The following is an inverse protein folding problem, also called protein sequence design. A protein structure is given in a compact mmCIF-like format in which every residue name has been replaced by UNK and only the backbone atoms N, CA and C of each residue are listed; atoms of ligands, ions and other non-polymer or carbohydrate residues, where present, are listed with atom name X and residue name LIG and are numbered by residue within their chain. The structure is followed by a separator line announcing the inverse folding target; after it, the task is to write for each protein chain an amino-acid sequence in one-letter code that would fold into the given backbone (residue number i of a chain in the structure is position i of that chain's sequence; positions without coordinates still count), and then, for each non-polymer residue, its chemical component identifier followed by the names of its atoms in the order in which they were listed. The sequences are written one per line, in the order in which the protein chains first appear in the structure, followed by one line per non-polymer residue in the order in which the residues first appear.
data_IF_995142908420
#
_entry.id   IF_995142908420
#
_cell.length_a   1.000
_cell.length_b   1.000
_cell.length_c   1.000
_cell.angle_alpha   90.00
_cell.angle_beta   90.00
_cell.angle_gamma   90.00
#
_symmetry.space_group_name_H-M   'P 1'
#
loop_
_entity.id
_entity.type
_entity.pdbx_description
1 polymer ?
#
# COMPACT_ATOMS: atom_id res chain seq x y z
N UNK A 1 -9.20 -32.58 20.55
CA UNK A 1 -10.69 -31.99 21.43
C UNK A 1 -10.83 -30.59 21.03
N UNK A 2 -11.41 -29.75 20.47
CA UNK A 2 -11.84 -28.64 19.95
C UNK A 2 -12.78 -28.21 20.73
N UNK A 3 -12.19 -26.89 21.54
CA UNK A 3 -13.36 -26.73 22.53
C UNK A 3 -13.43 -25.09 21.94
N UNK A 4 -14.36 -24.84 21.22
CA UNK A 4 -15.13 -23.80 20.61
C UNK A 4 -15.72 -22.75 22.10
N UNK A 5 -14.78 -21.47 21.47
CA UNK A 5 -16.03 -20.40 22.48
C UNK A 5 -16.41 -19.43 21.77
N UNK A 6 -18.06 -19.88 21.65
CA UNK A 6 -18.99 -18.65 20.81
C UNK A 6 -19.33 -17.79 21.91
N UNK A 7 -18.66 -16.83 21.75
CA UNK A 7 -18.77 -15.09 21.94
C UNK A 7 -20.18 -14.70 21.11
N UNK A 8 -21.43 -14.57 21.92
CA UNK A 8 -22.27 -13.77 21.15
C UNK A 8 -21.63 -12.28 21.28
N UNK A 9 -21.80 -11.80 20.40
CA UNK A 9 -21.50 -10.30 20.02
C UNK A 9 -22.87 -9.80 19.68
N UNK A 10 -24.08 -9.10 21.44
CA UNK A 10 -24.67 -8.53 21.09
C UNK A 10 -25.15 -7.25 19.65
N UNK A 11 -26.06 -7.75 19.03
CA UNK A 11 -26.42 -6.75 18.33
C UNK A 11 -26.60 -5.24 18.37
N UNK A 12 -25.54 -4.59 17.96
CA UNK A 12 -25.96 -3.15 18.13
C UNK A 12 -26.87 -2.67 17.02
N UNK A 13 -27.09 -1.41 17.63
CA UNK A 13 -28.24 -0.96 17.95
C UNK A 13 -28.50 -0.17 16.29
N UNK A 14 -29.84 -0.03 16.07
CA UNK A 14 -29.65 0.68 14.41
C UNK A 14 -29.00 2.04 14.16
N UNK A 15 -28.53 1.88 13.58
CA UNK A 15 -27.73 3.23 12.67
C UNK A 15 -28.89 3.91 12.38
N UNK A 16 -28.90 5.20 12.83
CA UNK A 16 -30.12 6.24 12.54
C UNK A 16 -29.56 6.68 11.12
N UNK A 17 -30.43 6.52 10.19
CA UNK A 17 -30.24 6.94 8.85
C UNK A 17 -30.24 7.98 8.94
N UNK A 18 -28.84 9.33 8.89
CA UNK A 18 -28.35 9.97 8.66
C UNK A 18 -28.24 10.21 7.25
N UNK A 19 -28.48 11.58 7.11
CA UNK A 19 -28.26 11.93 5.30
C UNK A 19 -27.43 11.89 4.73
N UNK A 20 -27.60 10.67 3.58
CA UNK A 20 -26.43 10.26 2.77
C UNK A 20 -25.40 11.18 2.66
N UNK A 21 -24.38 11.08 2.28
CA UNK A 21 -22.94 11.80 2.35
C UNK A 21 -22.71 11.95 0.75
N UNK A 22 -22.93 13.08 0.39
CA UNK A 22 -22.91 13.72 -1.30
C UNK A 22 -21.79 14.30 -1.43
N UNK A 23 -20.60 14.85 -0.73
CA UNK A 23 -19.17 15.44 -0.58
C UNK A 23 -18.65 14.34 0.64
N UNK A 24 -17.42 13.49 0.34
CA UNK A 24 -16.70 13.69 0.97
C UNK A 24 -15.32 13.84 0.27
N UNK A 25 -14.12 13.45 1.34
CA UNK A 25 -13.02 14.03 1.73
C UNK A 25 -12.28 12.82 1.71
N UNK A 26 -11.50 12.47 1.34
CA UNK A 26 -10.74 11.11 1.98
C UNK A 26 -9.13 11.55 2.12
N UNK A 27 -8.78 11.23 3.59
CA UNK A 27 -7.03 11.71 3.42
C UNK A 27 -6.73 10.44 3.12
N UNK A 28 -5.24 9.89 2.40
CA UNK A 28 -4.59 9.10 2.22
C UNK A 28 -3.24 9.78 1.55
N UNK A 29 -2.16 9.82 2.57
CA UNK A 29 -0.97 10.69 1.88
C UNK A 29 0.20 9.88 1.42
N UNK A 30 0.26 7.89 1.35
CA UNK A 30 0.94 7.47 1.39
C UNK A 30 1.24 7.05 2.33
N UNK A 31 2.71 5.90 2.48
CA UNK A 31 3.46 5.41 1.37
C UNK A 31 2.88 4.84 0.51
N UNK A 32 3.51 4.02 -0.96
CA UNK A 32 2.77 3.51 -2.37
C UNK A 32 2.53 2.13 -1.14
N UNK A 33 2.84 1.63 -0.85
CA UNK A 33 2.50 0.46 0.49
C UNK A 33 1.07 0.66 0.90
N UNK A 34 0.95 1.56 1.62
CA UNK A 34 -0.49 2.30 2.04
C UNK A 34 -1.57 2.23 0.87
N UNK A 35 -0.67 3.35 0.60
CA UNK A 35 -1.81 3.28 -1.01
C UNK A 35 -2.25 2.12 -1.81
N UNK A 36 -1.70 0.96 -1.94
CA UNK A 36 -1.48 -0.28 -2.51
C UNK A 36 -2.61 -1.13 -1.94
N UNK A 37 -2.25 -1.01 -0.45
CA UNK A 37 -3.53 -1.84 0.51
C UNK A 37 -4.71 -1.08 0.95
N UNK A 38 -5.03 0.28 0.51
CA UNK A 38 -6.11 0.49 0.61
C UNK A 38 -7.01 0.73 -0.81
N UNK A 39 -6.33 0.27 -1.77
CA UNK A 39 -7.60 -0.02 -3.28
C UNK A 39 -8.74 -0.52 -2.64
N UNK A 40 -8.81 -1.40 -1.92
CA UNK A 40 -10.32 -2.09 -1.47
C UNK A 40 -10.70 -1.07 -0.88
N UNK A 41 -10.30 -0.18 0.15
CA UNK A 41 -11.29 0.66 0.79
C UNK A 41 -12.24 1.81 -0.01
N UNK A 42 -10.97 2.38 -1.01
CA UNK A 42 -11.54 3.05 -2.06
C UNK A 42 -12.54 2.74 -2.52
N UNK A 43 -12.32 1.55 -3.32
CA UNK A 43 -13.28 0.55 -4.08
C UNK A 43 -14.99 -0.01 -3.23
N UNK A 44 -14.68 -0.11 -2.20
CA UNK A 44 -15.83 -0.44 -1.07
C UNK A 44 -16.13 0.71 -0.79
N UNK A 45 -15.34 2.39 -0.30
CA UNK A 45 -16.69 3.56 -0.35
C UNK A 45 -17.05 3.67 -1.40
N UNK A 46 -16.45 3.89 -2.88
CA UNK A 46 -17.55 4.07 -4.21
C UNK A 46 -18.93 3.18 -3.64
N UNK A 47 -18.40 1.84 -3.84
CA UNK A 47 -19.49 0.75 -3.89
C UNK A 47 -20.33 1.46 -2.77
N UNK A 48 -20.26 1.33 -1.44
CA UNK A 48 -21.42 2.05 -0.89
C UNK A 48 -21.60 3.51 -0.99
N UNK A 49 -21.69 4.13 -1.33
CA UNK A 49 -21.37 5.79 -1.89
C UNK A 49 -21.67 6.13 -2.88
N UNK A 50 -22.29 5.31 -4.43
CA UNK A 50 -22.21 5.47 -5.63
C UNK A 50 -22.07 6.60 -6.48
N UNK A 51 -23.27 7.73 -5.88
CA UNK A 51 -23.86 8.35 -5.69
C UNK A 51 -22.93 10.22 -5.44
N UNK A 52 -21.94 9.77 -4.61
CA UNK A 52 -21.54 11.00 -3.66
C UNK A 52 -20.39 11.37 -4.33
N UNK A 53 -19.85 12.71 -4.59
CA UNK A 53 -18.33 12.84 -5.06
C UNK A 53 -17.44 12.73 -4.19
N UNK A 54 -16.26 11.95 -4.63
CA UNK A 54 -15.31 11.18 -3.42
C UNK A 54 -14.20 12.25 -4.05
N UNK A 55 -13.54 12.72 -3.02
CA UNK A 55 -12.42 13.67 -3.48
C UNK A 55 -11.10 13.02 -2.74
N UNK A 56 -10.00 12.63 -2.97
CA UNK A 56 -8.79 12.09 -2.37
C UNK A 56 -7.75 13.22 -2.01
N UNK A 57 -7.34 13.31 -0.97
CA UNK A 57 -6.33 14.20 -0.52
C UNK A 57 -5.07 12.95 -0.46
N UNK A 58 -4.36 13.68 -1.42
CA UNK A 58 -2.82 12.44 -1.35
C UNK A 58 -1.68 13.56 -1.42
N UNK A 59 -0.31 13.10 -1.48
CA UNK A 59 0.89 13.99 -1.85
C UNK A 59 1.13 14.31 -2.99
N UNK A 60 2.06 14.90 -3.20
CA UNK A 60 2.59 14.97 -4.50
C UNK A 60 3.13 13.95 -5.30
N UNK A 61 3.94 12.70 -4.84
CA UNK A 61 4.58 11.19 -5.43
C UNK A 61 3.35 10.67 -6.14
N UNK A 62 1.91 10.91 -5.61
CA UNK A 62 0.81 9.83 -5.73
C UNK A 62 -0.32 10.46 -6.36
N UNK A 63 0.09 11.55 -6.87
CA UNK A 63 -1.06 12.48 -8.01
C UNK A 63 -1.14 11.03 -9.29
N UNK A 64 -0.45 11.23 -9.81
CA UNK A 64 -1.03 9.82 -10.98
C UNK A 64 -1.74 9.25 -10.34
N UNK A 65 -1.11 8.55 -9.48
CA UNK A 65 -1.67 6.82 -9.02
C UNK A 65 -3.11 7.71 -8.77
N UNK A 66 -3.21 8.28 -7.91
CA UNK A 66 -4.59 9.01 -7.01
C UNK A 66 -5.49 9.12 -8.61
N UNK A 67 -4.96 10.13 -9.44
CA UNK A 67 -5.96 10.49 -10.80
C UNK A 67 -6.39 9.41 -11.31
N UNK A 68 -5.98 7.94 -11.83
CA UNK A 68 -6.07 6.73 -12.18
C UNK A 68 -7.17 6.01 -11.75
N UNK A 69 -7.16 6.26 -10.52
CA UNK A 69 -7.94 5.34 -9.67
C UNK A 69 -9.70 5.59 -10.15
N UNK A 70 -10.26 5.11 -10.57
CA UNK A 70 -11.74 4.80 -10.77
C UNK A 70 -13.06 4.95 -9.97
N UNK A 71 -12.22 4.61 -8.31
CA UNK A 71 -13.42 5.11 -7.53
C UNK A 71 -13.31 6.60 -6.84
N UNK A 72 -12.26 7.88 -7.34
CA UNK A 72 -12.21 9.05 -6.78
C UNK A 72 -12.87 9.76 -8.03
N UNK A 73 -12.92 10.94 -7.82
CA UNK A 73 -13.72 11.76 -8.89
C UNK A 73 -12.65 13.09 -8.87
N UNK A 74 -12.36 13.46 -7.93
CA UNK A 74 -11.59 14.77 -7.98
C UNK A 74 -10.16 13.99 -6.88
N UNK A 75 -9.13 14.78 -7.15
CA UNK A 75 -7.61 14.61 -6.70
C UNK A 75 -6.54 15.81 -5.95
N UNK A 76 -6.70 15.62 -4.68
CA UNK A 76 -6.23 17.07 -4.20
C UNK A 76 -5.27 16.70 -3.47
N UNK A 77 -3.78 17.98 -3.86
CA UNK A 77 -2.29 17.98 -3.47
C UNK A 77 -2.67 18.44 -1.66
N UNK A 78 -1.71 17.66 -0.81
CA UNK A 78 -1.37 18.02 0.42
C UNK A 78 0.24 17.96 -0.03
N UNK A 79 0.93 19.44 -0.40
CA UNK A 79 2.57 19.77 -0.66
C UNK A 79 3.00 19.54 0.74
N UNK A 80 3.19 18.80 1.81
CA UNK A 80 3.08 19.07 3.26
C UNK A 80 4.04 19.99 3.49
N UNK A 81 3.89 21.52 2.97
CA UNK A 81 4.28 22.38 3.06
C UNK A 81 4.82 22.95 4.85
N UNK A 82 6.15 23.34 4.94
CA UNK A 82 5.65 23.83 6.76
C UNK A 82 4.81 24.62 7.41
N UNK A 83 4.21 24.77 8.34
CA UNK A 83 3.61 25.51 9.05
C UNK A 83 3.74 26.80 9.15
N UNK A 84 4.95 27.11 8.34
CA UNK A 84 5.29 28.75 8.14
C UNK A 84 4.60 29.23 6.90
N UNK A 85 4.57 28.55 6.12
CA UNK A 85 4.22 28.67 4.53
C UNK A 85 1.88 29.25 5.05
N UNK A 86 2.27 30.94 4.95
CA UNK A 86 0.75 30.98 5.06
C UNK A 86 -0.12 30.51 3.85
N UNK A 87 0.84 30.85 2.79
CA UNK A 87 -0.45 30.31 1.88
C UNK A 87 -1.13 29.29 1.48
N UNK A 88 -0.05 28.47 1.64
CA UNK A 88 -0.16 26.75 1.70
C UNK A 88 -1.22 26.80 2.57
N UNK A 89 -1.70 27.15 4.05
CA UNK A 89 -2.18 26.94 5.49
C UNK A 89 -3.64 27.85 4.95
N UNK A 90 -3.60 28.95 4.19
CA UNK A 90 -5.01 29.19 3.67
C UNK A 90 -5.29 28.47 2.31
N UNK A 91 -4.44 27.58 1.71
CA UNK A 91 -4.76 26.16 0.77
C UNK A 91 -5.58 25.38 1.54
N UNK A 92 -5.13 24.69 2.56
CA UNK A 92 -5.51 23.85 3.23
C UNK A 92 -6.91 24.21 3.80
N UNK A 93 -6.69 25.40 4.32
CA UNK A 93 -8.41 26.19 4.93
C UNK A 93 -9.28 25.63 4.25
N UNK A 94 -9.16 26.37 2.80
CA UNK A 94 -10.00 26.10 1.94
C UNK A 94 -10.53 24.89 1.28
N UNK A 95 -9.70 23.95 1.40
CA UNK A 95 -9.81 22.55 0.99
C UNK A 95 -10.55 21.43 1.74
N UNK A 96 -10.33 22.03 3.21
CA UNK A 96 -11.84 21.75 4.26
C UNK A 96 -12.80 22.41 4.60
N UNK A 97 -12.58 23.61 3.95
CA UNK A 97 -14.10 24.31 4.09
C UNK A 97 -14.88 24.15 2.75
N UNK A 98 -14.79 23.56 1.70
CA UNK A 98 -15.00 23.22 0.60
C UNK A 98 -16.75 22.88 0.40
N UNK A 99 -16.95 22.54 2.05
CA UNK A 99 -18.71 22.06 2.11
C UNK A 99 -18.66 20.67 1.85
N UNK A 100 -17.60 19.82 2.50
CA UNK A 100 -17.68 18.29 2.73
C UNK A 100 -18.62 18.11 3.44
N UNK A 101 -19.63 16.98 3.52
CA UNK A 101 -20.39 16.41 4.55
C UNK A 101 -19.47 15.38 5.25
N UNK A 102 -18.43 15.39 5.07
CA UNK A 102 -17.86 14.05 6.06
C UNK A 102 -15.95 14.19 5.35
N UNK A 103 -14.86 13.89 6.45
CA UNK A 103 -13.36 13.58 5.73
C UNK A 103 -13.63 11.79 6.46
N UNK A 104 -12.94 11.45 5.93
CA UNK A 104 -12.57 9.80 6.09
C UNK A 104 -11.16 10.38 6.29
N UNK A 105 -10.48 9.97 7.41
CA UNK A 105 -8.87 9.97 7.39
C UNK A 105 -8.10 9.22 7.96
N UNK A 106 -8.44 8.19 6.21
CA UNK A 106 -7.41 7.06 6.25
C UNK A 106 -5.93 6.87 6.42
N UNK A 107 -5.09 8.17 6.67
CA UNK A 107 -3.90 8.39 7.28
C UNK A 107 -3.98 8.36 8.46
N UNK A 108 -4.39 9.29 9.61
CA UNK A 108 -4.41 9.05 11.33
C UNK A 108 -3.17 9.53 11.59
N UNK A 109 -2.35 10.09 11.16
CA UNK A 109 -1.20 10.80 11.31
C UNK A 109 -1.55 12.42 12.11
N UNK A 110 -0.20 12.57 12.88
CA UNK A 110 -0.12 13.65 13.73
C UNK A 110 -0.40 14.78 12.95
N UNK A 111 -0.38 15.05 11.53
CA UNK A 111 -0.31 15.84 10.67
C UNK A 111 -2.07 16.28 10.43
N UNK A 112 -2.90 15.13 10.03
CA UNK A 112 -4.26 14.95 9.80
C UNK A 112 -5.08 15.16 10.90
N UNK A 113 -4.50 14.88 12.36
CA UNK A 113 -5.07 15.40 13.34
C UNK A 113 -5.14 16.80 13.83
N UNK A 114 -4.25 17.67 13.23
CA UNK A 114 -3.58 19.39 13.24
C UNK A 114 -4.40 19.99 11.89
N UNK A 115 -5.26 19.06 10.87
CA UNK A 115 -5.91 19.80 10.01
C UNK A 115 -7.61 19.89 10.73
N UNK A 116 -8.24 18.27 11.12
CA UNK A 116 -9.19 18.22 12.26
C UNK A 116 -9.70 19.57 12.83
N UNK A 117 -8.08 19.96 14.08
CA UNK A 117 -8.08 20.79 14.80
C UNK A 117 -8.13 22.03 14.88
N UNK A 118 -7.60 22.20 13.37
CA UNK A 118 -7.50 23.77 12.61
C UNK A 118 -8.59 24.04 11.71
N UNK A 119 -9.02 23.16 11.27
CA UNK A 119 -9.47 23.56 9.46
C UNK A 119 -10.68 23.00 9.28
N UNK A 120 -10.92 21.20 10.29
CA UNK A 120 -12.86 21.13 9.70
C UNK A 120 -13.53 21.73 10.51
N UNK A 121 -14.68 22.49 9.97
CA UNK A 121 -15.74 23.10 10.21
C UNK A 121 -16.69 21.79 11.26
N UNK A 122 -17.54 22.48 12.37
CA UNK A 122 -17.89 21.82 13.12
C UNK A 122 -19.37 20.83 12.88
N UNK A 123 -19.32 21.49 11.54
CA UNK A 123 -20.98 20.73 10.38
C UNK A 123 -20.67 19.46 9.81
N UNK A 124 -19.11 19.50 9.67
CA UNK A 124 -18.29 18.53 8.76
C UNK A 124 -18.16 17.00 9.84
N UNK A 125 -18.61 15.90 9.08
CA UNK A 125 -18.03 14.87 10.09
C UNK A 125 -16.85 14.29 9.56
N UNK A 126 -16.90 13.66 11.05
CA UNK A 126 -14.77 13.34 10.67
C UNK A 126 -15.06 11.91 11.63
N UNK A 127 -14.52 10.90 10.21
CA UNK A 127 -14.13 9.53 10.20
C UNK A 127 -12.96 9.53 10.68
N UNK A 128 -12.16 9.50 11.93
CA UNK A 128 -10.54 9.16 12.26
C UNK A 128 -10.23 9.01 13.81
N UNK A 129 -8.83 8.84 13.64
CA UNK A 129 -8.05 8.82 15.50
C UNK A 129 -8.17 10.48 16.06
N UNK A 130 -8.26 11.30 15.33
CA UNK A 130 -8.42 12.70 15.91
C UNK A 130 -9.27 12.82 16.90
N UNK A 131 -8.46 13.31 18.36
CA UNK A 131 -9.00 14.01 19.31
C UNK A 131 -10.35 14.69 18.99
N UNK A 132 -11.79 14.49 19.45
CA UNK A 132 -12.79 15.42 19.08
C UNK A 132 -13.10 15.19 17.64
N UNK A 133 -13.09 13.87 16.81
CA UNK A 133 -13.54 13.22 15.80
C UNK A 133 -14.85 13.04 15.88
N UNK A 134 -16.17 13.06 15.35
CA UNK A 134 -17.43 12.87 15.69
C UNK A 134 -18.01 11.58 15.30
N UNK A 135 -17.04 10.74 14.60
CA UNK A 135 -16.86 9.42 14.25
C UNK A 135 -15.57 8.75 14.88
N UNK A 136 -15.03 8.57 16.13
CA UNK A 136 -13.90 8.01 16.08
C UNK A 136 -13.73 6.59 15.71
N UNK A 137 -12.43 6.43 15.30
CA UNK A 137 -11.91 5.09 14.90
C UNK A 137 -11.68 4.32 16.15
N UNK A 138 -12.03 2.73 16.17
CA UNK A 138 -11.77 2.10 17.22
C UNK A 138 -10.46 1.87 17.35
N UNK A 139 -10.45 1.05 18.30
CA UNK A 139 -8.81 0.64 18.87
C UNK A 139 -8.19 -0.37 17.60
N UNK A 140 -7.51 -0.10 16.70
CA UNK A 140 -6.87 -0.96 15.90
C UNK A 140 -5.74 -1.69 16.33
N UNK A 141 -5.03 -1.58 17.36
CA UNK A 141 -3.96 -2.56 17.82
C UNK A 141 -4.29 -4.13 17.15
N UNK A 142 -3.00 -4.62 16.56
CA UNK A 142 -3.03 -5.83 16.07
C UNK A 142 -4.01 -5.81 14.82
N UNK A 143 -4.32 -4.75 14.20
CA UNK A 143 -5.55 -5.12 13.22
C UNK A 143 -4.32 -4.70 12.00
N UNK A 144 -4.45 -5.72 10.35
CA UNK A 144 -3.78 -4.96 9.41
C UNK A 144 -4.35 -3.83 8.83
N UNK A 145 -3.13 -3.11 8.05
CA UNK A 145 -3.35 -1.90 7.75
C UNK A 145 -4.60 -1.57 6.21
N UNK A 146 -4.81 -2.37 5.78
CA UNK A 146 -5.77 -2.82 4.86
C UNK A 146 -6.99 -3.04 5.30
N UNK A 147 -7.31 -4.07 6.72
CA UNK A 147 -8.59 -3.78 7.53
C UNK A 147 -9.04 -2.77 7.79
N UNK A 148 -7.97 -1.97 8.70
CA UNK A 148 -8.11 -0.75 9.01
C UNK A 148 -8.93 0.51 8.28
N UNK A 149 -8.32 0.12 7.39
CA UNK A 149 -9.04 1.30 6.06
C UNK A 149 -10.40 0.65 5.48
N UNK A 150 -10.60 -0.56 5.21
CA UNK A 150 -11.61 -1.49 5.26
C UNK A 150 -13.21 -0.92 6.11
N UNK A 151 -12.40 -0.98 7.58
CA UNK A 151 -13.52 -0.66 8.73
C UNK A 151 -13.87 1.12 8.57
N UNK A 152 -12.54 1.55 8.80
CA UNK A 152 -12.73 2.70 8.48
C UNK A 152 -14.13 3.75 7.52
N UNK A 153 -14.11 3.39 6.41
CA UNK A 153 -14.61 3.55 5.32
C UNK A 153 -16.46 2.35 5.84
N UNK A 154 -16.33 1.71 5.94
CA UNK A 154 -17.61 0.73 6.62
C UNK A 154 -18.28 1.78 7.27
N UNK A 155 -17.86 2.52 8.37
CA UNK A 155 -18.18 3.60 9.51
C UNK A 155 -18.73 4.51 8.81
N UNK A 156 -18.23 5.13 7.39
CA UNK A 156 -18.59 5.96 6.77
C UNK A 156 -20.04 5.60 5.71
N UNK A 157 -20.55 4.50 5.99
CA UNK A 157 -21.36 3.82 4.88
C UNK A 157 -20.88 2.96 3.78
N UNK A 158 -19.26 2.81 3.21
CA UNK A 158 -18.80 1.88 2.49
C UNK A 158 -18.95 0.52 3.13
N UNK A 159 -18.59 -0.06 1.70
CA UNK A 159 -18.89 -1.71 1.95
C UNK A 159 -17.38 -2.11 1.86
N UNK A 160 -17.04 -3.09 3.08
CA UNK A 160 -15.56 -3.54 3.37
C UNK A 160 -15.46 -4.79 2.86
N UNK A 161 -16.56 -5.23 1.97
CA UNK A 161 -15.69 -6.63 1.65
C UNK A 161 -16.25 -6.44 0.13
N UNK A 162 -15.80 -5.12 -0.27
CA UNK A 162 -15.40 -5.03 -1.65
C UNK A 162 -14.28 -5.27 -2.06
N UNK A 163 -13.50 -6.23 -3.34
CA UNK A 163 -12.37 -6.41 -3.67
C UNK A 163 -12.20 -5.54 -4.70
N UNK A 164 -11.03 -4.22 -4.95
CA UNK A 164 -10.67 -3.83 -6.10
C UNK A 164 -9.96 -4.63 -7.30
N UNK A 165 -11.09 -4.23 -8.05
CA UNK A 165 -10.27 -4.62 -9.89
C UNK A 165 -9.12 -3.09 -9.95
N UNK A 166 -8.53 -3.86 -10.49
CA UNK A 166 -6.74 -3.71 -10.99
C UNK A 166 -6.34 -3.66 -12.42
N UNK A 167 -7.60 -3.68 -13.05
CA UNK A 167 -6.77 -3.23 -14.82
C UNK A 167 -6.52 -2.21 -14.80
N UNK A 168 -7.16 -0.89 -14.28
CA UNK A 168 -6.95 0.74 -14.60
C UNK A 168 -5.54 0.62 -14.30
N UNK A 169 -4.52 -0.02 -13.53
CA UNK A 169 -3.71 -0.31 -12.73
C UNK A 169 -2.71 0.25 -13.67
N UNK A 170 -2.35 -0.80 -15.00
CA UNK A 170 -1.41 -0.61 -15.90
C UNK A 170 -2.03 -0.57 -17.50
N UNK A 171 -3.29 -0.05 -17.38
CA UNK A 171 -3.99 0.51 -18.60
C UNK A 171 -3.38 -0.23 -19.90
N UNK A 172 -3.24 -1.23 -19.76
CA UNK A 172 -2.21 -1.73 -20.97
C UNK A 172 -1.03 -1.61 -21.26
N UNK A 173 -0.62 -0.98 -20.35
CA UNK A 173 1.10 -0.89 -20.29
C UNK A 173 2.21 -1.95 -20.98
N UNK A 174 2.84 -2.36 -21.60
CA UNK A 174 3.67 -3.19 -21.80
C UNK A 174 4.52 -3.18 -20.66
N UNK A 175 5.11 -4.47 -19.64
CA UNK A 175 6.31 -4.17 -19.50
C UNK A 175 7.57 -3.55 -20.24
N UNK A 176 8.48 -2.64 -19.05
CA UNK A 176 10.14 -2.61 -19.47
C UNK A 176 10.72 -3.35 -20.58
N UNK A 177 11.32 -2.98 -21.64
CA UNK A 177 11.64 -4.28 -21.78
C UNK A 177 11.29 -4.89 -22.70
N UNK A 178 9.86 -5.22 -22.91
CA UNK A 178 9.40 -6.22 -23.63
C UNK A 178 9.29 -7.55 -21.92
N UNK A 179 8.10 -8.50 -22.45
CA UNK A 179 7.15 -8.72 -21.43
C UNK A 179 8.67 -9.91 -20.48
N UNK A 180 8.69 -10.28 -19.63
CA UNK A 180 9.69 -11.27 -18.45
C UNK A 180 8.70 -12.21 -18.18
N UNK A 181 8.12 -12.57 -19.29
CA UNK A 181 6.99 -14.10 -18.20
C UNK A 181 8.06 -14.64 -17.93
N UNK A 182 7.13 -14.97 -16.27
CA UNK A 182 8.07 -16.32 -15.83
C UNK A 182 9.05 -15.67 -14.87
N UNK A 183 9.93 -14.82 -14.64
CA UNK A 183 11.17 -13.85 -14.37
C UNK A 183 10.43 -13.73 -13.05
N UNK A 184 11.87 -14.02 -12.28
CA UNK A 184 12.08 -13.78 -11.23
C UNK A 184 12.31 -12.02 -10.49
N UNK A 185 11.60 -11.33 -9.84
CA UNK A 185 11.63 -9.89 -9.84
C UNK A 185 12.15 -9.70 -8.64
N UNK A 186 13.14 -8.90 -8.24
CA UNK A 186 14.17 -8.54 -7.09
C UNK A 186 13.51 -7.15 -6.96
N UNK A 187 13.09 -7.07 -5.62
CA UNK A 187 12.59 -5.22 -4.93
C UNK A 187 14.28 -5.21 -3.47
N UNK A 188 15.33 -5.11 -3.42
CA UNK A 188 16.12 -4.96 -3.18
C UNK A 188 16.66 -3.62 -2.47
N UNK A 189 15.50 -2.43 -2.96
CA UNK A 189 15.20 -1.02 -2.28
C UNK A 189 14.41 -1.17 -1.21
N UNK A 190 14.32 0.06 -0.28
CA UNK A 190 13.94 0.33 1.06
C UNK A 190 13.87 1.80 0.74
N UNK A 191 13.03 2.76 1.91
CA UNK A 191 13.05 3.97 2.26
C UNK A 191 14.40 3.93 3.31
N UNK A 192 15.14 5.33 2.38
CA UNK A 192 15.77 5.83 2.75
C UNK A 192 16.01 6.15 4.45
N UNK A 193 14.53 6.40 5.09
CA UNK A 193 14.97 6.50 6.35
C UNK A 193 15.18 5.37 7.32
N UNK A 194 14.73 4.10 6.29
CA UNK A 194 14.62 2.68 7.30
C UNK A 194 15.68 1.88 6.32
N UNK A 195 16.96 1.95 6.72
CA UNK A 195 18.38 1.16 6.38
C UNK A 195 18.32 -0.08 6.43
N UNK A 196 17.61 -0.38 7.83
CA UNK A 196 17.71 -1.75 8.62
C UNK A 196 16.65 -2.61 8.03
N UNK A 197 15.39 -2.25 7.01
CA UNK A 197 14.54 -3.06 6.69
C UNK A 197 15.37 -3.29 5.45
N UNK A 198 16.56 -3.25 4.65
CA UNK A 198 17.13 -3.71 3.50
C UNK A 198 17.87 -4.99 3.74
N UNK A 199 17.50 -6.04 3.45
CA UNK A 199 17.91 -7.50 3.10
C UNK A 199 19.33 -7.27 2.70
N UNK A 200 20.74 -8.00 2.52
CA UNK A 200 21.75 -8.20 2.38
C UNK A 200 21.94 -8.26 0.60
N UNK A 201 22.21 -7.19 0.05
CA UNK A 201 22.84 -7.58 -1.76
C UNK A 201 23.21 -8.93 -1.87
N UNK A 202 24.03 -9.40 -1.33
CA UNK A 202 24.32 -10.78 -1.63
C UNK A 202 23.77 -11.76 -1.62
N UNK A 203 23.04 -11.45 -0.23
CA UNK A 203 21.70 -12.92 0.06
C UNK A 203 21.29 -12.70 -1.36
N UNK A 204 20.51 -11.55 -2.34
CA UNK A 204 19.64 -11.42 -3.23
C UNK A 204 20.22 -11.87 -4.75
N UNK A 205 21.89 -11.96 -4.81
CA UNK A 205 22.73 -12.06 -5.28
C UNK A 205 23.02 -14.01 -5.35
N UNK A 206 22.45 -14.36 -4.41
CA UNK A 206 22.16 -15.72 -4.34
C UNK A 206 20.92 -16.70 -4.71
N UNK A 207 19.48 -15.90 -4.76
CA UNK A 207 18.75 -15.90 -5.33
C UNK A 207 18.83 -15.63 -6.26
N UNK A 208 19.33 -14.71 -7.17
CA UNK A 208 19.24 -14.84 -8.46
C UNK A 208 20.27 -15.82 -9.10
N UNK A 209 21.19 -16.10 -8.67
CA UNK A 209 22.28 -17.03 -9.16
C UNK A 209 21.10 -18.49 -9.23
N UNK A 210 20.64 -18.48 -8.58
CA UNK A 210 19.79 -20.10 -7.74
C UNK A 210 18.65 -20.17 -9.26
N UNK A 211 17.66 -19.08 -8.85
CA UNK A 211 16.72 -18.55 -10.19
C UNK A 211 17.64 -19.01 -11.67
N UNK A 212 18.98 -18.38 -12.03
CA UNK A 212 19.10 -18.07 -13.54
C UNK A 212 19.37 -20.08 -13.89
N UNK A 213 20.34 -20.57 -12.76
CA UNK A 213 20.78 -21.49 -12.90
C UNK A 213 19.34 -22.84 -13.02
N UNK A 214 18.36 -22.35 -12.59
CA UNK A 214 16.80 -23.44 -13.38
C UNK A 214 16.65 -22.41 -14.56
N UNK A 215 17.13 -21.75 -15.26
CA UNK A 215 17.07 -21.13 -16.56
C UNK A 215 16.42 -19.79 -16.64
N UNK A 216 15.85 -19.67 -14.98
CA UNK A 216 14.31 -18.68 -15.29
C UNK A 216 15.45 -17.00 -15.62
N UNK A 217 14.60 -16.21 -16.29
CA UNK A 217 14.95 -14.48 -16.11
C UNK A 217 14.99 -14.03 -14.65
N UNK A 218 16.32 -13.51 -14.44
CA UNK A 218 16.30 -12.61 -13.02
C UNK A 218 15.84 -11.01 -13.06
N UNK A 219 14.89 -9.96 -12.87
CA UNK A 219 14.61 -8.66 -13.19
C UNK A 219 15.20 -7.99 -11.91
N UNK A 220 16.00 -6.47 -12.01
CA UNK A 220 16.06 -6.11 -10.63
C UNK A 220 15.25 -4.47 -10.61
N UNK A 221 14.36 -4.49 -9.98
CA UNK A 221 13.33 -3.04 -10.08
C UNK A 221 13.87 -2.30 -8.53
N UNK A 222 13.66 -0.63 -8.52
CA UNK A 222 13.61 0.30 -7.54
C UNK A 222 13.79 1.02 -7.95
N UNK A 223 13.98 2.29 -7.25
CA UNK A 223 14.31 3.77 -7.88
C UNK A 223 15.98 3.93 -7.82
N UNK A 224 16.68 5.43 -8.58
CA UNK A 224 17.75 5.53 -8.65
C UNK A 224 18.53 5.57 -6.72
N UNK A 225 17.88 5.66 -5.89
CA UNK A 225 17.98 5.60 -4.73
C UNK A 225 18.79 3.95 -4.27
N UNK A 226 18.25 2.95 -5.24
CA UNK A 226 18.04 1.62 -4.74
C UNK A 226 19.54 0.95 -5.65
N UNK A 227 20.38 2.09 -6.26
CA UNK A 227 21.46 1.69 -7.59
C UNK A 227 22.60 1.13 -7.23
N UNK A 228 22.88 1.26 -5.48
CA UNK A 228 24.00 0.59 -5.32
C UNK A 228 23.92 -0.82 -5.04
N UNK A 229 22.29 -1.14 -3.85
CA UNK A 229 22.32 -2.65 -3.63
C UNK A 229 21.81 -3.30 -5.69
N UNK A 230 21.83 -2.46 -6.23
CA UNK A 230 21.48 -3.24 -7.85
C UNK A 230 22.70 -3.42 -8.11
N UNK A 231 23.15 -2.59 -8.30
CA UNK A 231 24.89 -2.82 -8.63
C UNK A 231 25.67 -3.96 -8.00
N UNK A 232 25.63 -3.71 -7.00
CA UNK A 232 26.30 -4.99 -5.89
C UNK A 232 25.68 -6.85 -6.42
N UNK A 233 24.32 -6.61 -6.77
CA UNK A 233 23.51 -7.80 -7.43
C UNK A 233 24.03 -8.15 -8.51
N UNK A 234 24.46 -6.92 -9.64
CA UNK A 234 24.55 -7.84 -10.68
C UNK A 234 26.02 -7.92 -10.64
N UNK A 235 27.17 -7.37 -9.98
CA UNK A 235 27.98 -7.84 -10.10
C UNK A 235 28.65 -9.19 -10.02
N UNK A 236 27.47 -9.42 -8.64
CA UNK A 236 27.82 -10.89 -8.09
C UNK A 236 27.31 -11.65 -9.46
N UNK A 237 26.28 -11.51 -9.89
CA UNK A 237 25.15 -12.51 -10.54
C UNK A 237 25.45 -11.74 -11.98
N UNK A 238 26.22 -11.57 -13.02
CA UNK A 238 26.14 -10.77 -14.20
C UNK A 238 24.77 -11.84 -14.90
N UNK A 239 24.33 -10.84 -15.82
CA UNK A 239 22.75 -10.85 -16.77
C UNK A 239 21.60 -11.02 -15.70
N UNK A 240 21.46 -10.49 -14.63
CA UNK A 240 20.35 -9.65 -14.27
C UNK A 240 20.02 -8.66 -14.96
N UNK A 241 18.89 -8.56 -15.50
CA UNK A 241 17.69 -7.66 -16.38
C UNK A 241 17.93 -6.26 -15.34
N UNK A 242 18.49 -5.29 -15.78
CA UNK A 242 18.32 -3.94 -15.35
C UNK A 242 17.17 -3.18 -15.17
N UNK A 243 16.37 -3.14 -13.86
CA UNK A 243 14.95 -1.72 -14.81
C UNK A 243 15.06 -1.06 -13.59
N UNK A 244 16.36 -0.66 -12.73
CA UNK A 244 16.06 0.57 -11.57
C UNK A 244 16.18 1.89 -12.48
N UNK A 245 15.09 2.66 -11.81
CA UNK A 245 14.68 3.69 -12.81
C UNK A 245 14.03 4.37 -13.40
N UNK A 246 13.75 2.65 -14.67
CA UNK A 246 13.25 2.47 -15.53
C UNK A 246 11.96 2.18 -16.22
N UNK A 247 11.00 1.90 -14.41
CA UNK A 247 9.65 1.60 -14.37
C UNK A 247 9.10 2.89 -13.98
N UNK A 248 7.76 3.45 -14.19
CA UNK A 248 7.22 3.89 -13.66
C UNK A 248 5.90 2.88 -13.22
N UNK A 249 4.86 3.39 -11.68
CA UNK A 249 4.11 2.50 -11.49
C UNK A 249 2.75 1.50 -12.35
N UNK A 250 2.34 1.78 -13.53
CA UNK A 250 1.99 1.65 -14.38
C UNK A 250 3.03 -0.33 -14.54
N UNK A 251 3.58 0.26 -15.61
CA UNK A 251 4.69 -0.43 -15.97
C UNK A 251 5.22 -1.73 -14.99
N UNK A 252 5.22 -1.32 -14.03
CA UNK A 252 5.87 -2.03 -12.24
C UNK A 252 4.39 -3.40 -12.49
N UNK A 253 3.53 -2.89 -12.20
CA UNK A 253 2.06 -3.62 -12.49
C UNK A 253 2.08 -4.73 -13.08
N UNK A 254 2.34 -3.94 -14.52
CA UNK A 254 2.10 -4.57 -15.74
C UNK A 254 3.82 -5.86 -15.45
N UNK A 255 5.05 -5.55 -15.30
CA UNK A 255 5.92 -6.43 -15.14
C UNK A 255 5.57 -7.33 -14.22
N UNK A 256 4.67 -6.73 -12.95
CA UNK A 256 4.39 -7.92 -11.48
C UNK A 256 3.31 -9.34 -11.87
N UNK A 257 2.23 -9.00 -13.21
CA UNK A 257 1.57 -9.83 -13.36
C UNK A 257 2.36 -10.40 -14.52
N UNK A 258 2.93 -10.49 -14.96
CA UNK A 258 3.79 -11.54 -15.52
C UNK A 258 4.74 -11.79 -15.18
N UNK A 259 5.63 -11.58 -14.29
CA UNK A 259 6.46 -12.42 -13.65
C UNK A 259 5.84 -13.85 -12.78
N UNK A 260 7.48 -14.72 -12.67
CA UNK A 260 6.61 -15.75 -12.14
C UNK A 260 6.77 -16.23 -10.62
N UNK A 261 7.84 -15.14 -10.27
CA UNK A 261 7.70 -14.60 -8.72
C UNK A 261 8.31 -12.92 -8.49
N UNK A 262 7.81 -12.27 -6.71
CA UNK A 262 8.45 -11.20 -6.34
C UNK A 262 9.14 -11.68 -5.05
N UNK A 263 10.43 -11.44 -4.93
CA UNK A 263 11.11 -11.18 -3.73
C UNK A 263 11.45 -9.70 -3.11
N UNK A 264 11.58 -9.31 -2.41
CA UNK A 264 11.42 -7.99 -1.94
C UNK A 264 11.70 -7.58 -0.46
N UNK A 265 11.72 -6.55 0.05
CA UNK A 265 11.72 -5.72 1.57
C UNK A 265 10.43 -5.37 1.42
N UNK A 266 10.35 -4.75 2.92
CA UNK A 266 8.53 -4.50 3.30
C UNK A 266 8.97 -2.99 2.67
N UNK A 267 8.57 -2.66 1.47
CA UNK A 267 8.44 -1.75 0.42
C UNK A 267 7.44 -1.87 -0.94
N UNK A 268 7.04 -0.52 -1.25
CA UNK A 268 5.43 -0.37 -2.11
C UNK A 268 5.43 -1.22 -2.97
N UNK A 269 6.62 -1.35 -3.54
CA UNK A 269 6.66 -2.64 -4.62
C UNK A 269 6.44 -3.88 -4.76
N UNK A 270 6.65 -4.26 -3.34
CA UNK A 270 6.78 -5.66 -3.10
C UNK A 270 4.76 -5.77 -2.57
N UNK A 271 4.66 -4.92 -2.02
CA UNK A 271 2.79 -4.73 -1.79
C UNK A 271 2.27 -4.96 -3.16
N UNK A 272 2.48 -3.81 -3.81
CA UNK A 272 1.73 -4.31 -5.07
C UNK A 272 1.60 -5.50 -6.06
N UNK A 273 3.60 -5.91 -5.83
CA UNK A 273 3.34 -7.62 -6.62
C UNK A 273 2.30 -8.57 -5.92
N UNK A 274 2.18 -8.43 -4.46
CA UNK A 274 1.24 -9.34 -4.15
C UNK A 274 -0.41 -8.96 -4.28
N UNK A 275 -0.25 -7.65 -4.41
CA UNK A 275 -1.84 -7.13 -4.74
C UNK A 275 -2.49 -7.69 -6.12
N UNK A 276 -1.16 -7.75 -7.55
CA UNK A 276 -1.85 -7.75 -8.48
C UNK A 276 -1.83 -9.52 -8.77
N UNK A 277 -1.75 -10.46 -7.71
CA UNK A 277 -1.64 -11.93 -7.57
C UNK A 277 -0.43 -12.35 -7.82
N UNK A 278 0.70 -11.73 -8.23
CA UNK A 278 1.95 -12.42 -8.59
C UNK A 278 2.63 -13.25 -7.16
N UNK A 279 2.85 -14.34 -7.21
CA UNK A 279 3.85 -15.57 -5.57
C UNK A 279 5.08 -14.06 -5.20
N UNK A 280 4.37 -13.62 -3.82
CA UNK A 280 5.55 -12.34 -3.60
C UNK A 280 5.73 -12.82 -1.98
N UNK A 281 6.95 -12.64 -1.96
CA UNK A 281 7.25 -13.22 -0.95
C UNK A 281 8.03 -11.71 -0.22
N UNK A 282 7.77 -11.18 1.09
CA UNK A 282 8.34 -10.16 1.90
C UNK A 282 9.30 -10.52 2.74
N UNK A 283 10.71 -9.93 2.74
CA UNK A 283 11.12 -9.77 3.98
C UNK A 283 11.32 -8.64 4.85
N UNK A 284 11.14 -9.30 6.51
CA UNK A 284 11.15 -8.49 7.21
C UNK A 284 11.50 -8.39 8.10
N UNK A 285 12.40 -7.43 9.00
CA UNK A 285 13.15 -6.99 10.15
C UNK A 285 11.95 -6.57 11.32
N UNK A 286 12.64 -6.74 12.44
CA UNK A 286 12.02 -6.26 13.60
C UNK A 286 11.11 -4.97 13.34
N UNK A 287 11.19 -3.73 12.94
CA UNK A 287 10.54 -3.16 12.45
C UNK A 287 9.15 -3.15 11.78
N UNK A 288 9.15 -4.45 11.40
CA UNK A 288 8.02 -4.62 10.48
C UNK A 288 7.00 -5.48 11.62
N UNK A 289 5.58 -5.20 11.93
CA UNK A 289 4.45 -6.71 12.64
C UNK A 289 4.14 -6.80 11.82
N UNK A 290 3.93 -8.32 11.19
CA UNK A 290 3.29 -8.52 10.34
C UNK A 290 1.90 -8.73 10.23
N UNK A 291 1.09 -8.80 11.62
CA UNK A 291 -0.05 -8.71 12.00
C UNK A 291 -0.34 -6.88 11.30
N UNK A 292 0.23 -6.31 11.39
CA UNK A 292 0.03 -4.65 11.05
C UNK A 292 -0.10 -4.58 9.39
N UNK A 293 1.02 -5.27 9.05
CA UNK A 293 1.93 -5.37 7.69
C UNK A 293 2.34 -6.50 6.97
N UNK A 294 1.57 -7.13 6.87
CA UNK A 294 1.74 -8.16 6.17
C UNK A 294 1.23 -7.45 4.62
N UNK A 295 2.01 -8.42 3.53
CA UNK A 295 1.11 -8.24 2.57
C UNK A 295 -0.38 -9.08 1.86
N UNK A 296 -1.09 -8.32 1.56
CA UNK A 296 -2.25 -9.09 1.12
C UNK A 296 -2.66 -9.83 -0.29
N UNK A 297 -2.41 -10.90 -0.53
CA UNK A 297 -2.43 -11.46 -1.91
C UNK A 297 -2.55 -12.59 -1.76
N UNK A 298 -3.19 -13.53 -2.79
CA UNK A 298 -3.65 -15.42 -2.20
C UNK A 298 -2.67 -16.00 -2.49
N UNK A 299 -1.23 -15.36 -3.36
CA UNK A 299 -0.13 -16.05 -3.15
C UNK A 299 1.10 -15.13 -2.38
N UNK A 300 0.92 -14.85 -1.43
CA UNK A 300 1.81 -13.36 -0.76
C UNK A 300 1.84 -14.22 0.69
N UNK A 301 3.35 -14.32 0.55
CA UNK A 301 4.00 -14.63 2.04
C UNK A 301 5.12 -13.80 2.78
N UNK A 302 5.50 -14.01 3.53
CA UNK A 302 6.45 -12.98 4.53
C UNK A 302 7.14 -13.99 5.51
N UNK A 303 8.65 -13.77 5.32
CA UNK A 303 9.48 -14.15 6.65
C UNK A 303 9.95 -13.37 7.10
N UNK A 304 10.65 -13.13 8.75
CA UNK A 304 10.36 -12.39 9.30
C UNK A 304 11.53 -12.73 10.32
N UNK A 305 12.73 -11.99 10.86
CA UNK A 305 13.43 -12.57 11.91
C UNK A 305 13.97 -11.32 12.93
N UNK A 306 14.33 -11.44 13.96
CA UNK A 306 15.03 -10.05 14.83
C UNK A 306 16.05 -8.90 13.82
N UNK A 307 17.04 -9.54 12.83
CA UNK A 307 17.58 -8.88 12.09
C UNK A 307 17.46 -9.08 10.68
N UNK A 308 17.00 -8.78 9.94
CA UNK A 308 16.22 -9.11 8.53
C UNK A 308 17.94 -9.97 7.97
N UNK A 309 18.77 -9.45 8.29
CA UNK A 309 20.35 -10.43 7.27
C UNK A 309 20.47 -11.58 8.33
N UNK A 310 19.34 -11.90 9.02
CA UNK A 310 19.71 -13.23 9.50
C UNK A 310 19.16 -14.19 8.77
N UNK A 311 17.94 -13.83 7.93
CA UNK A 311 16.89 -14.33 6.94
C UNK A 311 17.39 -15.24 6.18
N UNK A 312 18.51 -16.69 6.01
CA UNK A 312 18.90 -17.32 4.88
C UNK A 312 18.29 -17.06 3.77
N UNK A 313 18.81 -17.43 2.65
CA UNK A 313 19.26 -17.16 0.71
C UNK A 313 17.94 -18.65 0.64
N UNK A 314 18.34 -19.71 0.96
CA UNK A 314 17.83 -21.03 1.25
C UNK A 314 16.52 -21.04 2.05
N UNK A 315 16.21 -20.12 3.31
CA UNK A 315 14.91 -19.94 3.37
C UNK A 315 14.01 -19.24 2.91
N UNK A 316 14.60 -18.55 2.08
CA UNK A 316 13.95 -17.43 1.64
C UNK A 316 13.21 -18.15 0.05
N UNK A 317 14.33 -18.77 -0.84
CA UNK A 317 13.94 -19.62 -1.79
C UNK A 317 13.18 -20.46 -1.70
N UNK A 318 13.09 -21.35 -0.24
CA UNK A 318 12.25 -22.51 -0.14
C UNK A 318 10.87 -21.72 -0.19
N UNK A 319 10.52 -20.71 0.83
CA UNK A 319 9.27 -19.71 0.46
C UNK A 319 9.11 -19.35 -0.64
N UNK A 320 9.92 -18.89 -1.24
CA UNK A 320 9.33 -18.73 -2.73
C UNK A 320 8.53 -19.47 -3.66
N UNK A 321 9.05 -21.10 -3.97
CA UNK A 321 8.98 -21.96 -4.32
C UNK A 321 7.74 -22.25 -3.79
N UNK A 322 7.64 -22.29 -2.65
CA UNK A 322 6.20 -22.65 -1.76
C UNK A 322 5.49 -21.82 -2.69
N UNK A 323 5.52 -20.54 -2.18
CA UNK A 323 4.17 -19.44 -3.09
C UNK A 323 4.21 -19.54 -4.40
N UNK A 324 4.83 -19.94 -5.34
CA UNK A 324 4.69 -20.82 -6.74
C UNK A 324 3.83 -21.56 -6.97
N UNK A 325 4.24 -22.79 -6.03
CA UNK A 325 3.55 -24.00 -6.18
C UNK A 325 1.67 -23.95 -6.11
N UNK A 326 1.44 -22.66 -4.77
CA UNK A 326 0.26 -22.94 -4.60
C UNK A 326 -0.50 -21.26 -4.94
#
# INVERSE_FOLDING_TARGET
MLHGMSGKIRGGQGVTQGAALKRVLVIKHGALGDMVQGFDAFAGLRAGLPDAHLALLTTPPFLDLASRMPWVDEVLCDRRAPVVNLAELWRMRGIFRAGWDAVIDLQCSRRTAQYHRRFAPASTRWFGTAAGASDPYPDFSGVNNADRMRIGIEMAGGDRHVTAGLDWLDNGAAGPDGDLPGATVLVPGCSAAKPQKRWPADRFAAIATAEMETGRKVAIVGTAADREAADAIMNATPGCVDLVGRTGLGELAALFRHAGAVIGNDTGPTFLAARVGTPTLMLMGADTDPSMSAPVGARAGWLREDRISEIASDDALAALDRLRSG
#
